data_IF_579760108536
#
_entry.id   IF_579760108536
#
_cell.length_a   1.000
_cell.length_b   1.000
_cell.length_c   1.000
_cell.angle_alpha   90.00
_cell.angle_beta   90.00
_cell.angle_gamma   90.00
#
_symmetry.space_group_name_H-M   'P 1'
#
loop_
_entity.id
_entity.type
_entity.pdbx_description
1 polymer ?
#
# COMPACT_ATOMS: atom_id res chain seq x y z
N UNK A 1 -15.26 5.18 -2.94
CA UNK A 1 -13.89 5.07 -1.63
C UNK A 1 -12.92 5.74 -2.11
N UNK A 2 -12.25 6.20 -0.55
CA UNK A 2 -10.83 7.35 -0.67
C UNK A 2 -10.24 6.04 -0.58
N UNK A 3 -9.58 5.60 -2.11
CA UNK A 3 -8.42 4.93 -2.10
C UNK A 3 -6.84 5.38 -1.88
N UNK A 4 -6.82 6.79 -1.46
CA UNK A 4 -5.71 7.36 -0.66
C UNK A 4 -5.29 7.31 0.58
N UNK A 5 -6.52 7.59 1.20
CA UNK A 5 -6.32 7.10 2.63
C UNK A 5 -6.63 5.81 2.74
N UNK A 6 -7.09 5.06 1.87
CA UNK A 6 -7.08 3.22 2.64
C UNK A 6 -5.81 2.95 1.98
N UNK A 7 -4.75 3.26 1.13
CA UNK A 7 -3.29 2.80 1.04
C UNK A 7 -3.00 3.23 1.95
N UNK A 8 -2.78 4.54 2.82
CA UNK A 8 -2.36 4.89 3.96
C UNK A 8 -2.24 3.99 5.03
N UNK A 9 -3.74 3.74 5.44
CA UNK A 9 -4.24 3.18 7.03
C UNK A 9 -3.84 1.45 6.74
N UNK A 10 -3.89 0.74 5.49
CA UNK A 10 -3.00 -0.70 4.60
C UNK A 10 -1.94 -0.66 5.25
N UNK A 11 -1.13 -0.06 4.21
CA UNK A 11 0.39 0.56 4.53
C UNK A 11 0.88 0.20 6.06
N UNK A 12 0.51 1.56 6.58
CA UNK A 12 0.55 1.48 8.40
C UNK A 12 0.50 0.27 8.54
N UNK A 13 -0.90 -0.28 8.81
CA UNK A 13 -1.12 -1.72 9.72
C UNK A 13 -0.24 -3.04 9.27
N UNK A 14 -0.10 -2.62 7.78
CA UNK A 14 1.43 -3.95 7.12
C UNK A 14 2.54 -3.78 7.49
N UNK A 15 2.91 -2.47 8.56
CA UNK A 15 4.14 -2.01 8.86
C UNK A 15 4.49 -2.65 9.94
N UNK A 16 3.58 -2.30 10.65
CA UNK A 16 3.62 -3.06 12.10
C UNK A 16 3.46 -4.17 12.44
N UNK A 17 2.68 -5.04 11.42
CA UNK A 17 3.11 -6.20 11.37
C UNK A 17 4.40 -6.44 11.03
N UNK A 18 5.32 -6.26 10.35
CA UNK A 18 7.01 -6.14 9.90
C UNK A 18 7.44 -5.55 11.00
N UNK A 19 7.26 -4.95 11.52
CA UNK A 19 8.13 -4.22 12.83
C UNK A 19 7.41 -5.38 14.17
N UNK A 20 6.54 -5.94 14.36
CA UNK A 20 6.63 -7.09 15.24
C UNK A 20 6.62 -8.62 14.97
N UNK A 21 7.23 -8.99 13.61
CA UNK A 21 7.36 -10.18 13.07
C UNK A 21 8.89 -10.43 13.09
N UNK A 22 9.48 -11.91 13.19
CA UNK A 22 10.61 -12.27 12.45
C UNK A 22 10.49 -12.15 10.99
N UNK A 23 11.54 -10.91 10.28
CA UNK A 23 11.96 -10.84 9.14
C UNK A 23 12.10 -12.31 8.38
N UNK A 24 12.41 -13.67 9.20
CA UNK A 24 12.67 -14.86 8.30
C UNK A 24 11.14 -15.77 8.12
N UNK A 25 10.47 -15.26 8.81
CA UNK A 25 9.10 -16.00 8.80
C UNK A 25 8.42 -16.17 7.66
N UNK A 26 7.77 -17.55 7.08
CA UNK A 26 7.55 -17.87 5.82
C UNK A 26 6.33 -17.47 5.43
N UNK A 27 5.71 -16.97 4.44
CA UNK A 27 4.19 -16.54 3.96
C UNK A 27 3.70 -17.67 3.37
N UNK A 28 2.51 -18.20 4.17
CA UNK A 28 1.92 -19.74 3.56
C UNK A 28 1.18 -19.28 2.52
N UNK A 29 0.59 -18.24 2.01
CA UNK A 29 0.05 -17.95 1.09
C UNK A 29 1.04 -17.66 0.13
N UNK A 30 2.25 -17.29 -0.17
CA UNK A 30 3.54 -17.35 -1.02
C UNK A 30 4.78 -18.08 -1.07
N UNK A 31 4.70 -18.90 -1.01
CA UNK A 31 5.49 -20.34 -0.06
C UNK A 31 6.45 -20.20 -0.31
N UNK A 32 7.49 -19.23 -1.26
CA UNK A 32 9.14 -19.30 -1.66
C UNK A 32 9.04 -17.88 -1.32
N UNK A 33 8.47 -17.08 -0.24
CA UNK A 33 8.51 -15.61 0.60
C UNK A 33 8.72 -15.83 1.84
N UNK A 34 9.62 -14.74 2.11
CA UNK A 34 9.78 -14.59 3.55
C UNK A 34 9.13 -13.51 3.91
N UNK A 35 8.67 -13.32 5.19
CA UNK A 35 8.00 -11.52 5.81
C UNK A 35 8.97 -10.27 5.32
N UNK A 36 10.31 -10.60 4.67
CA UNK A 36 11.22 -9.43 4.34
C UNK A 36 10.89 -9.52 2.86
N UNK A 37 11.16 -10.56 2.28
CA UNK A 37 10.58 -10.55 0.82
C UNK A 37 9.27 -9.98 0.36
N UNK A 38 8.08 -10.07 1.50
CA UNK A 38 6.39 -9.45 1.67
C UNK A 38 7.08 -8.23 1.47
N UNK A 39 7.63 -7.53 2.93
CA UNK A 39 8.01 -6.33 2.86
C UNK A 39 8.64 -5.58 1.89
N UNK A 40 9.87 -6.26 1.05
CA UNK A 40 10.36 -5.71 0.16
C UNK A 40 9.66 -5.45 -0.94
N UNK A 41 8.71 -5.97 -1.28
CA UNK A 41 7.74 -6.74 -2.78
C UNK A 41 6.70 -5.24 -2.12
N UNK A 42 5.96 -4.97 -1.19
CA UNK A 42 4.86 -4.08 -1.41
C UNK A 42 6.11 -2.76 -1.38
N UNK A 43 6.70 -2.26 -0.87
CA UNK A 43 7.35 -1.05 -0.45
C UNK A 43 7.92 -0.80 -1.52
N UNK A 44 8.52 -1.59 -2.84
CA UNK A 44 9.35 -1.29 -3.84
C UNK A 44 7.96 -0.90 -5.10
N UNK A 45 6.84 -2.07 -5.13
CA UNK A 45 6.17 -1.81 -5.68
C UNK A 45 5.15 -0.14 -5.53
N UNK A 46 4.94 0.00 -3.92
CA UNK A 46 4.47 1.76 -3.90
C UNK A 46 5.64 2.76 -4.64
N UNK A 47 6.64 2.82 -4.49
CA UNK A 47 7.30 3.61 -5.42
C UNK A 47 8.11 3.59 -6.88
N UNK A 48 7.07 2.03 -7.53
CA UNK A 48 7.31 1.96 -8.61
C UNK A 48 6.17 2.77 -9.52
N UNK A 49 4.97 2.58 -8.71
CA UNK A 49 3.61 3.08 -9.37
C UNK A 49 3.84 4.80 -8.98
N UNK A 50 4.38 5.11 -8.02
CA UNK A 50 4.73 6.62 -7.41
C UNK A 50 5.71 7.33 -9.04
N UNK A 51 6.45 6.58 -9.55
CA UNK A 51 7.36 6.75 -10.11
C UNK A 51 6.67 7.00 -12.14
N UNK A 52 5.87 6.21 -12.14
CA UNK A 52 4.84 5.51 -13.19
C UNK A 52 3.81 6.99 -13.41
N UNK A 53 3.29 7.78 -12.27
CA UNK A 53 2.68 8.20 -12.05
C UNK A 53 3.31 9.95 -12.38
N UNK A 54 4.73 10.05 -11.59
CA UNK A 54 5.25 11.18 -11.99
C UNK A 54 5.57 11.30 -12.99
N UNK A 55 6.39 10.25 -13.37
CA UNK A 55 6.91 10.68 -15.14
C UNK A 55 5.82 10.55 -15.98
N UNK A 56 4.62 10.38 -15.67
CA UNK A 56 3.05 10.21 -16.73
C UNK A 56 4.08 9.06 -17.96
N UNK A 57 4.69 7.96 -17.32
CA UNK A 57 5.29 6.72 -18.57
C UNK A 57 4.02 6.25 -19.22
N UNK A 58 4.15 6.06 -21.07
CA UNK A 58 2.68 5.17 -21.41
C UNK A 58 3.74 3.73 -21.94
N UNK A 59 4.72 3.30 -21.58
CA UNK A 59 5.78 2.05 -21.63
C UNK A 59 5.91 1.64 -20.18
N UNK A 60 6.75 0.40 -20.66
CA UNK A 60 7.18 -0.38 -19.30
C UNK A 60 8.08 0.06 -18.39
N UNK A 61 7.89 -0.24 -17.32
CA UNK A 61 8.81 0.15 -16.70
C UNK A 61 9.57 -0.92 -15.81
N UNK A 62 10.73 -1.50 -15.84
CA UNK A 62 11.10 -2.47 -14.68
C UNK A 62 11.31 -2.01 -13.51
N UNK A 63 10.17 -2.85 -12.26
CA UNK A 63 10.49 -2.33 -11.11
C UNK A 63 12.26 -2.80 -10.42
N UNK A 64 13.02 -3.11 -10.65
CA UNK A 64 14.33 -3.47 -10.27
C UNK A 64 15.05 -2.09 -10.46
N UNK A 65 15.02 -1.52 -11.68
CA UNK A 65 15.34 -0.06 -11.94
C UNK A 65 15.16 0.87 -11.09
N UNK A 66 13.72 0.64 -10.23
CA UNK A 66 13.38 1.66 -9.43
C UNK A 66 14.43 2.45 -8.25
N UNK A 67 14.51 3.98 -8.61
CA UNK A 67 15.26 4.72 -7.69
C UNK A 67 14.83 4.31 -6.08
N UNK A 68 15.62 4.53 -5.26
CA UNK A 68 15.40 4.07 -3.73
C UNK A 68 14.66 2.83 -3.76
N UNK A 69 14.82 1.62 -4.62
CA UNK A 69 13.65 0.56 -4.52
C UNK A 69 14.41 -0.14 -3.69
N UNK A 70 14.98 -0.50 -2.60
CA UNK A 70 15.75 -1.22 -1.83
C UNK A 70 15.44 -0.33 -0.45
N UNK A 71 15.14 -1.00 0.58
CA UNK A 71 15.18 -0.49 2.10
C UNK A 71 16.29 -0.25 2.68
N UNK A 72 16.67 0.64 3.49
CA UNK A 72 17.58 0.76 4.33
C UNK A 72 18.01 -0.61 5.32
N UNK A 73 18.99 -1.27 5.90
CA UNK A 73 19.15 -2.20 6.75
C UNK A 73 18.49 -2.38 7.78
N UNK A 74 18.37 -1.07 8.44
CA UNK A 74 18.04 -0.88 10.06
C UNK A 74 16.41 -0.90 9.74
N UNK A 75 15.59 -1.51 10.79
CA UNK A 75 14.60 -1.45 10.85
C UNK A 75 13.60 -0.47 10.86
N UNK A 76 13.66 0.49 11.68
CA UNK A 76 13.15 2.23 11.33
C UNK A 76 13.29 2.91 10.62
N UNK A 77 14.01 2.76 9.95
CA UNK A 77 14.41 3.77 8.27
C UNK A 77 13.62 2.39 7.17
N UNK A 78 14.06 1.29 7.27
CA UNK A 78 12.78 0.39 6.34
C UNK A 78 10.86 0.31 6.73
N UNK A 79 10.84 0.71 7.90
CA UNK A 79 9.49 1.54 7.81
C UNK A 79 9.21 2.48 7.66
N UNK A 80 9.72 3.63 7.77
CA UNK A 80 9.70 4.82 7.13
C UNK A 80 10.05 4.80 6.02
N UNK A 81 10.45 4.27 4.92
CA UNK A 81 10.99 3.83 3.40
C UNK A 81 9.58 3.04 3.16
N UNK A 82 9.05 2.25 3.54
CA UNK A 82 7.82 1.76 3.65
C UNK A 82 6.52 2.67 3.38
N UNK A 83 6.54 3.67 4.59
CA UNK A 83 5.77 4.71 5.00
C UNK A 83 6.01 5.65 3.93
N UNK A 84 7.23 5.93 3.30
CA UNK A 84 7.54 6.91 2.66
C UNK A 84 6.70 6.94 1.13
N UNK A 85 6.73 5.23 0.49
CA UNK A 85 6.11 4.86 -0.78
C UNK A 85 5.11 5.28 -0.59
N UNK A 86 4.06 4.90 -0.09
CA UNK A 86 2.32 4.93 0.09
C UNK A 86 2.25 6.27 -0.17
N UNK A 87 2.93 7.28 0.55
CA UNK A 87 2.75 8.73 0.43
C UNK A 87 3.05 9.23 -0.46
N UNK A 88 4.64 8.75 -1.36
CA UNK A 88 4.98 9.46 -2.91
C UNK A 88 3.52 9.07 -3.84
N UNK A 89 3.20 7.81 -4.06
CA UNK A 89 2.14 7.71 -4.74
C UNK A 89 0.76 8.49 -4.86
N UNK A 90 0.16 8.75 -3.79
CA UNK A 90 -0.98 9.80 -3.18
C UNK A 90 -0.04 10.88 -3.78
N UNK A 91 1.06 11.47 -3.46
CA UNK A 91 1.25 12.89 -3.84
C UNK A 91 1.57 12.95 -5.34
N UNK A 92 2.08 11.96 -5.87
CA UNK A 92 2.34 11.57 -7.18
C UNK A 92 0.60 12.03 -8.13
N UNK A 93 0.07 11.24 -7.70
CA UNK A 93 -1.41 11.38 -8.09
C UNK A 93 -1.97 12.58 -7.92
N UNK A 94 -2.15 13.30 -6.67
CA UNK A 94 -2.50 14.57 -6.78
C UNK A 94 -2.25 15.96 -7.87
N UNK A 95 -0.94 14.99 -7.46
CA UNK A 95 0.35 16.25 -8.28
C UNK A 95 -0.24 16.04 -9.95
N UNK A 96 -0.54 15.02 -10.30
CA UNK A 96 -0.46 14.68 -11.45
C UNK A 96 -1.77 15.06 -12.14
N UNK A 97 -3.03 14.65 -11.22
CA UNK A 97 -4.42 15.07 -11.43
C UNK A 97 -4.31 13.28 -11.73
N UNK A 98 -5.81 12.76 -11.34
CA UNK A 98 -6.02 11.46 -11.00
C UNK A 98 -6.68 10.96 -12.08
N UNK A 99 -6.89 11.62 -13.30
CA UNK A 99 -7.61 11.56 -14.68
C UNK A 99 -6.88 11.02 -15.77
N UNK A 100 -5.22 11.73 -15.28
CA UNK A 100 -4.15 11.83 -16.18
C UNK A 100 -3.87 10.28 -16.91
N UNK A 101 -3.75 9.74 -17.88
CA UNK A 101 -3.65 8.92 -18.68
C UNK A 101 -2.48 8.48 -18.33
N UNK A 102 -1.65 7.12 -17.74
CA UNK A 102 -0.39 6.88 -17.41
C UNK A 102 0.12 4.93 -17.71
N UNK A 103 0.54 4.37 -17.56
CA UNK A 103 0.77 3.04 -18.26
C UNK A 103 0.40 2.39 -17.06
N UNK A 104 -0.16 1.42 -17.79
CA UNK A 104 -0.31 0.19 -16.58
C UNK A 104 -0.26 -1.31 -17.64
N UNK A 105 0.18 -2.41 -16.71
CA UNK A 105 -0.05 -3.67 -17.35
C UNK A 105 -1.63 -4.30 -18.06
N UNK A 106 -2.62 -3.56 -18.14
CA UNK A 106 -3.75 -3.56 -18.61
C UNK A 106 -3.60 -2.44 -19.77
N UNK A 107 -2.77 -1.73 -20.37
CA UNK A 107 -2.80 -0.68 -21.00
C UNK A 107 -2.83 0.67 -20.51
N UNK A 108 -3.31 2.05 -21.11
CA UNK A 108 -3.11 3.55 -20.78
C UNK A 108 -4.19 3.59 -19.71
N UNK A 109 -4.42 4.39 -18.58
CA UNK A 109 -5.43 3.88 -17.44
C UNK A 109 -5.49 5.53 -16.91
N UNK A 110 -6.41 5.96 -16.33
CA UNK A 110 -6.31 6.81 -15.66
C UNK A 110 -5.14 7.17 -14.42
N UNK A 111 -4.06 7.77 -13.64
CA UNK A 111 -3.25 7.77 -13.14
C UNK A 111 -4.22 7.12 -11.45
N UNK A 112 -5.28 7.51 -11.36
CA UNK A 112 -6.20 7.31 -10.14
C UNK A 112 -6.34 5.61 -10.22
N UNK A 113 -6.05 4.95 -10.95
CA UNK A 113 -6.20 3.40 -11.41
C UNK A 113 -5.08 2.68 -10.58
N UNK A 114 -3.64 3.56 -10.09
CA UNK A 114 -2.72 2.77 -9.42
C UNK A 114 -3.21 3.17 -7.80
N UNK A 115 -3.74 3.91 -7.13
CA UNK A 115 -4.01 4.08 -6.34
C UNK A 115 -5.05 3.10 -5.89
N UNK A 116 -6.17 2.88 -6.52
CA UNK A 116 -7.00 1.41 -6.55
C UNK A 116 -6.48 0.11 -6.51
N UNK A 117 -5.62 0.09 -7.52
CA UNK A 117 -4.56 -1.37 -7.46
C UNK A 117 -3.51 -1.59 -6.32
N UNK A 118 -2.79 -0.27 -5.98
CA UNK A 118 -2.27 -0.49 -4.83
C UNK A 118 -2.63 -0.96 -3.70
N UNK A 119 -3.73 0.01 -3.01
CA UNK A 119 -4.99 -0.47 -2.16
C UNK A 119 -5.07 -2.06 -2.23
N UNK A 120 -5.66 -2.66 -3.29
CA UNK A 120 -6.01 -3.62 -3.37
C UNK A 120 -4.63 -4.72 -2.95
N UNK A 121 -3.36 -4.58 -3.42
CA UNK A 121 -2.48 -5.22 -3.11
C UNK A 121 -2.25 -5.58 -1.31
N UNK A 122 -1.74 -4.09 -1.19
CA UNK A 122 -1.63 -4.11 0.20
C UNK A 122 -2.46 -4.71 1.43
N UNK A 123 -3.61 -4.50 0.83
CA UNK A 123 -4.88 -5.37 1.62
C UNK A 123 -4.86 -6.93 1.96
N UNK A 124 -4.29 -6.82 0.59
CA UNK A 124 -3.87 -9.03 0.49
C UNK A 124 -2.83 -9.20 1.16
N UNK A 125 -1.60 -8.42 0.85
CA UNK A 125 -0.50 -9.08 1.53
C UNK A 125 -0.23 -8.65 3.30
N UNK A 126 -0.88 -7.42 3.48
CA UNK A 126 -1.03 -7.50 4.77
C UNK A 126 -2.01 -8.73 5.40
N UNK A 127 -2.91 -8.76 4.72
CA UNK A 127 -3.41 -10.12 5.46
C UNK A 127 -2.92 -11.46 5.06
N UNK A 128 -1.75 -11.46 4.10
CA UNK A 128 -0.90 -12.66 3.93
C UNK A 128 -0.01 -13.05 5.69
N UNK A 129 0.69 -11.48 5.71
CA UNK A 129 1.95 -11.48 6.96
C UNK A 129 0.86 -11.50 8.11
N UNK A 130 -0.33 -11.23 8.49
CA UNK A 130 -1.32 -11.40 9.59
C UNK A 130 -1.71 -12.76 9.61
N UNK A 131 -1.67 -13.67 8.47
CA UNK A 131 -1.96 -14.92 8.22
C UNK A 131 -0.94 -15.77 9.25
N UNK A 132 0.45 -15.41 8.63
CA UNK A 132 2.04 -16.16 8.87
C UNK A 132 2.00 -15.75 10.45
N UNK A 133 1.81 -14.55 10.91
CA UNK A 133 2.02 -14.78 12.28
C UNK A 133 1.07 -14.55 13.03
N UNK A 134 0.21 -15.52 12.94
CA UNK A 134 -0.82 -16.23 13.28
C UNK A 134 -2.24 -15.28 14.07
N UNK A 135 -1.86 -13.89 13.47
CA UNK A 135 -2.83 -12.77 13.71
C UNK A 135 -4.65 -13.03 12.95
N UNK A 136 -5.55 -12.78 14.01
CA UNK A 136 -6.66 -13.01 12.97
C UNK A 136 -7.11 -11.50 12.69
N UNK A 137 -7.46 -11.27 11.56
CA UNK A 137 -7.83 -10.29 10.39
C UNK A 137 -9.44 -10.03 10.97
N UNK A 138 -9.43 -8.82 12.17
CA UNK A 138 -10.87 -8.39 12.68
C UNK A 138 -11.34 -7.77 11.27
N UNK A 139 -12.28 -7.87 11.05
CA UNK A 139 -13.35 -6.99 9.93
C UNK A 139 -13.65 -5.45 11.17
N UNK A 140 -13.02 -4.85 10.75
CA UNK A 140 -13.41 -3.63 11.28
C UNK A 140 -14.71 -3.87 11.62
N UNK A 141 -15.37 -2.81 12.57
CA UNK A 141 -17.31 -2.65 12.21
C UNK A 141 -17.02 -1.37 11.29
N UNK A 142 -18.23 -1.10 10.65
CA UNK A 142 -18.62 0.04 10.17
C UNK A 142 -19.10 0.65 11.59
N UNK A 143 -18.32 2.06 12.35
CA UNK A 143 -18.87 2.71 13.22
C UNK A 143 -19.72 3.57 12.71
N UNK A 144 -21.35 3.32 12.78
CA UNK A 144 -22.18 4.07 12.66
C UNK A 144 -21.84 5.13 13.15
N UNK A 145 -22.36 6.19 12.76
CA UNK A 145 -21.92 7.93 12.82
C UNK A 145 -23.26 7.92 14.34
N UNK A 146 -22.74 9.35 15.18
CA UNK A 146 -23.58 9.05 16.52
C UNK A 146 -25.23 9.84 15.55
N UNK A 147 -26.24 9.09 15.93
CA UNK A 147 -27.07 9.25 15.60
C UNK A 147 -27.73 10.41 16.17
N UNK A 148 -27.77 11.73 15.96
CA UNK A 148 -28.23 13.06 16.10
C UNK A 148 -29.52 13.40 17.03
N UNK A 149 -29.95 12.74 18.39
CA UNK A 149 -30.87 12.74 19.12
C UNK A 149 -31.77 14.32 18.14
N UNK A 150 -32.53 14.38 17.28
CA UNK A 150 -33.38 15.21 17.27
C UNK A 150 -34.18 15.45 19.19
N UNK A 151 -34.06 16.06 19.52
CA UNK A 151 -34.59 16.63 20.47
C UNK A 151 -36.58 17.49 20.17
N UNK A 152 -37.08 17.06 20.19
CA UNK A 152 -38.28 17.21 19.57
C UNK A 152 -38.96 18.78 20.61
N UNK A 153 -39.38 19.48 19.64
CA UNK A 153 -40.08 20.68 20.33
C UNK A 153 -40.80 20.47 21.33
N UNK A 154 -40.58 21.15 22.37
CA UNK A 154 -41.70 21.81 23.81
C UNK A 154 -41.66 23.30 23.97
#
# INVERSE_FOLDING_TARGET
MDFAAALLNENRAFGELVRAGDPATPIPTCPEWTLKQLFRHVGRGERWAAQIVTERRDDYLDPRTIEGGKPPEDLDGAIDWLYDGSRQLVDAVEQSGPDTPVWTFLGPRPAGWWLRRRCHEILLHRADAALALGQVLHRRARRSPPTASASCWT
#
